data_IF_274240723061
#
_entry.id   IF_274240723061
#
_cell.length_a   1.000
_cell.length_b   1.000
_cell.length_c   1.000
_cell.angle_alpha   90.00
_cell.angle_beta   90.00
_cell.angle_gamma   90.00
#
_symmetry.space_group_name_H-M   'P 1'
#
loop_
_entity.id
_entity.type
_entity.pdbx_description
1 polymer ?
#
# COMPACT_ATOMS: atom_id res chain seq x y z
N UNK A 1 1.23 -6.58 -13.83
CA UNK A 1 0.40 -5.68 -14.35
C UNK A 1 1.37 -5.97 -15.55
N UNK A 2 0.12 -6.20 -16.74
CA UNK A 2 0.72 -6.16 -18.21
C UNK A 2 1.86 -4.66 -18.51
N UNK A 3 2.16 -4.76 -18.84
CA UNK A 3 3.18 -3.77 -19.41
C UNK A 3 4.75 -3.76 -20.30
N UNK A 4 5.39 -2.64 -20.88
CA UNK A 4 6.26 -2.45 -22.07
C UNK A 4 7.46 -2.51 -20.88
N UNK A 5 8.48 -3.69 -21.03
CA UNK A 5 10.14 -3.63 -20.37
C UNK A 5 10.58 -2.30 -20.46
N UNK A 6 10.90 -1.61 -19.73
CA UNK A 6 11.85 -0.20 -19.73
C UNK A 6 13.17 -0.61 -20.41
N UNK A 7 13.49 -0.87 -19.12
CA UNK A 7 14.82 -1.38 -18.70
C UNK A 7 15.38 -3.00 -18.05
N UNK A 8 16.22 -3.61 -18.83
CA UNK A 8 16.76 -4.77 -18.37
C UNK A 8 18.33 -4.72 -17.13
N UNK A 9 18.10 -4.74 -16.26
CA UNK A 9 19.66 -4.45 -15.41
C UNK A 9 20.15 -5.00 -15.12
N UNK A 10 19.98 -6.46 -15.48
CA UNK A 10 20.92 -7.89 -15.17
C UNK A 10 20.69 -8.51 -16.19
N UNK A 11 22.33 -9.10 -16.12
CA UNK A 11 22.38 -10.37 -17.56
C UNK A 11 22.33 -11.49 -17.38
N UNK A 12 22.62 -12.25 -17.89
CA UNK A 12 22.71 -13.74 -17.62
C UNK A 12 24.31 -14.19 -16.91
N UNK A 13 24.18 -14.98 -16.04
CA UNK A 13 25.36 -15.01 -14.93
C UNK A 13 25.78 -14.31 -14.08
N UNK A 14 24.60 -13.16 -14.08
CA UNK A 14 25.08 -11.85 -13.06
C UNK A 14 24.43 -12.30 -11.25
N UNK A 15 25.35 -12.37 -10.28
CA UNK A 15 25.02 -12.37 -8.74
C UNK A 15 23.99 -11.26 -8.87
N UNK A 16 22.67 -11.01 -7.75
CA UNK A 16 22.04 -10.82 -7.48
C UNK A 16 21.52 -10.81 -6.31
N UNK A 17 21.33 -10.06 -5.48
CA UNK A 17 20.94 -9.40 -3.83
C UNK A 17 19.22 -9.42 -3.59
N UNK A 18 18.86 -9.98 -2.58
CA UNK A 18 17.36 -9.74 -2.48
C UNK A 18 17.08 -8.08 -2.19
N UNK A 19 16.58 -7.70 -3.15
CA UNK A 19 16.32 -5.96 -3.20
C UNK A 19 17.02 -4.97 -4.69
N UNK A 20 17.88 -6.12 -5.05
CA UNK A 20 18.60 -5.55 -6.06
C UNK A 20 17.53 -5.08 -7.66
N UNK A 21 17.28 -4.19 -7.92
CA UNK A 21 16.45 -3.62 -9.30
C UNK A 21 17.11 -4.62 -10.54
N UNK A 22 16.35 -5.37 -10.94
CA UNK A 22 16.00 -6.33 -11.98
C UNK A 22 15.76 -5.57 -12.70
N UNK A 23 14.31 -5.19 -13.46
CA UNK A 23 14.20 -4.32 -14.31
C UNK A 23 12.68 -3.53 -14.38
N UNK A 24 12.51 -2.83 -15.31
CA UNK A 24 11.58 -1.59 -14.62
C UNK A 24 10.17 -1.91 -16.34
N UNK A 25 9.55 -1.26 -15.68
CA UNK A 25 8.24 -1.17 -16.82
C UNK A 25 7.67 0.04 -16.89
N UNK A 26 7.87 -0.07 -17.94
CA UNK A 26 6.60 1.31 -18.54
C UNK A 26 5.40 1.46 -18.46
N UNK A 27 5.06 2.16 -17.62
CA UNK A 27 3.34 2.13 -17.86
C UNK A 27 2.99 3.48 -18.11
N UNK A 28 2.55 4.72 -18.85
CA UNK A 28 2.50 5.43 -19.24
C UNK A 28 1.12 5.99 -18.66
N UNK A 29 0.36 5.48 -18.68
CA UNK A 29 -1.35 5.55 -17.98
C UNK A 29 -1.01 5.41 -16.58
N UNK A 30 -0.42 4.76 -16.07
CA UNK A 30 -0.21 4.76 -14.45
C UNK A 30 0.39 6.48 -14.07
N UNK A 31 1.52 6.64 -14.91
CA UNK A 31 2.00 8.37 -14.90
C UNK A 31 0.63 9.34 -15.00
N UNK A 32 0.01 9.02 -15.73
CA UNK A 32 -1.43 9.81 -16.30
C UNK A 32 -2.66 9.66 -14.91
N UNK A 33 -2.84 8.41 -14.47
CA UNK A 33 -3.38 8.06 -13.63
C UNK A 33 -3.08 8.75 -12.28
N UNK A 34 -1.72 8.87 -11.65
CA UNK A 34 -0.49 9.33 -10.72
C UNK A 34 -1.02 11.22 -10.69
N UNK A 35 -1.07 11.78 -12.36
CA UNK A 35 -1.46 13.30 -12.03
C UNK A 35 -2.62 13.77 -12.01
N UNK A 36 -3.96 12.39 -12.59
CA UNK A 36 -5.52 12.89 -12.17
C UNK A 36 -5.68 12.96 -10.71
N UNK A 37 -5.04 11.97 -9.77
CA UNK A 37 -4.86 11.85 -8.85
C UNK A 37 -4.93 12.76 -7.87
N UNK A 38 -3.50 13.44 -8.08
CA UNK A 38 -2.87 14.21 -7.32
C UNK A 38 -3.54 15.91 -8.03
N UNK A 39 -4.14 16.07 -9.14
CA UNK A 39 -4.63 16.95 -9.62
C UNK A 39 -6.72 17.10 -8.29
N UNK A 40 -6.53 16.07 -8.11
CA UNK A 40 -7.64 15.40 -7.07
C UNK A 40 -7.52 16.14 -6.20
N UNK A 41 -6.25 15.77 -5.34
CA UNK A 41 -6.15 16.12 -4.01
C UNK A 41 -5.75 16.88 -3.97
N UNK A 42 -5.10 18.07 -4.35
CA UNK A 42 -5.29 19.52 -4.54
C UNK A 42 -6.54 19.90 -4.67
N UNK A 43 -7.38 19.55 -5.89
CA UNK A 43 -8.76 20.04 -5.74
C UNK A 43 -9.52 19.92 -4.48
N UNK A 44 -9.15 18.55 -3.57
CA UNK A 44 -9.92 18.22 -1.72
C UNK A 44 -9.49 18.77 -0.95
N UNK A 45 -7.92 19.19 -0.94
CA UNK A 45 -7.27 20.06 0.31
C UNK A 45 -7.56 21.40 -0.01
N UNK A 46 -7.76 21.96 -1.13
CA UNK A 46 -8.61 23.71 -1.35
C UNK A 46 -9.94 23.51 -0.57
N UNK A 47 -10.50 22.72 -0.98
CA UNK A 47 -11.99 22.67 -0.53
C UNK A 47 -12.10 22.59 1.27
N UNK A 48 -10.89 21.84 1.82
CA UNK A 48 -10.92 21.86 2.99
C UNK A 48 -10.37 22.97 3.60
N UNK A 49 -9.55 23.48 3.30
CA UNK A 49 -9.24 24.98 3.70
C UNK A 49 -10.10 25.59 3.45
N UNK A 50 -11.37 25.73 2.46
CA UNK A 50 -11.99 26.82 2.31
C UNK A 50 -12.84 26.71 3.67
N UNK A 51 -13.14 25.28 3.71
CA UNK A 51 -14.12 24.83 4.66
C UNK A 51 -13.32 25.35 6.14
N UNK A 52 -11.72 24.81 6.29
CA UNK A 52 -11.19 25.66 7.77
C UNK A 52 -11.41 26.94 7.86
N UNK A 53 -11.00 27.52 6.49
CA UNK A 53 -10.68 29.12 6.95
C UNK A 53 -12.44 30.22 6.95
N UNK A 54 -13.70 29.81 6.71
CA UNK A 54 -14.62 29.96 6.87
C UNK A 54 -15.04 31.05 5.96
N UNK A 55 -15.95 32.25 6.61
CA UNK A 55 -15.74 33.51 5.73
C UNK A 55 -14.79 33.96 5.47
N UNK A 56 -14.90 34.62 4.34
CA UNK A 56 -13.24 36.07 4.00
C UNK A 56 -13.79 37.33 5.26
N UNK A 57 -12.45 37.52 5.41
CA UNK A 57 -12.13 38.56 6.16
C UNK A 57 -13.43 39.97 6.37
N UNK A 58 -13.55 39.81 5.23
CA UNK A 58 -13.95 41.27 4.17
C UNK A 58 -15.69 41.05 4.81
N UNK A 59 -16.07 39.95 4.70
CA UNK A 59 -17.59 39.50 5.00
C UNK A 59 -17.74 39.47 6.17
N UNK A 60 -17.06 39.32 7.09
CA UNK A 60 -17.06 39.25 8.98
C UNK A 60 -16.82 40.43 9.15
N UNK A 61 -16.17 41.49 8.77
CA UNK A 61 -16.04 42.83 8.82
C UNK A 61 -17.04 43.31 8.43
N UNK A 62 -17.96 43.25 6.85
CA UNK A 62 -19.09 43.80 7.50
C UNK A 62 -20.53 43.74 7.63
N UNK A 63 -20.84 42.30 8.49
CA UNK A 63 -21.33 41.89 9.15
C UNK A 63 -21.31 42.41 10.49
N UNK A 64 -19.87 42.37 10.77
CA UNK A 64 -19.60 43.30 12.20
C UNK A 64 -20.30 44.54 12.04
N UNK A 65 -19.99 45.57 10.95
CA UNK A 65 -20.39 47.53 10.72
C UNK A 65 -21.83 47.35 10.91
N UNK A 66 -22.97 46.57 10.05
CA UNK A 66 -24.12 46.14 10.39
C UNK A 66 -24.87 45.95 12.25
N UNK A 67 -24.49 45.03 12.34
CA UNK A 67 -24.33 45.15 13.90
C UNK A 67 -24.34 46.19 14.75
N UNK A 68 -22.61 47.31 14.57
CA UNK A 68 -22.71 48.05 15.12
C UNK A 68 -23.54 49.00 14.68
N UNK A 69 -23.78 49.49 13.55
CA UNK A 69 -25.22 49.95 13.21
C UNK A 69 -26.44 49.76 14.29
N UNK A 70 -26.72 48.39 14.03
CA UNK A 70 -27.90 48.36 14.30
C UNK A 70 -27.99 48.69 16.12
N UNK A 71 -26.91 48.60 17.02
CA UNK A 71 -26.56 48.67 18.32
C UNK A 71 -26.42 49.91 18.48
N UNK A 72 -25.96 50.62 17.41
CA UNK A 72 -25.90 52.25 18.08
C UNK A 72 -27.26 52.63 17.71
N UNK A 73 -28.52 52.36 17.07
CA UNK A 73 -29.47 52.43 16.54
C UNK A 73 -30.55 52.01 17.95
N UNK A 74 -30.08 50.97 18.68
CA UNK A 74 -30.82 50.62 19.75
C UNK A 74 -30.35 51.66 21.09
N UNK A 75 -29.21 51.75 21.35
CA UNK A 75 -28.96 52.61 21.85
C UNK A 75 -29.64 54.43 22.26
N UNK A 76 -29.80 54.70 20.91
CA UNK A 76 -30.08 55.89 20.60
C UNK A 76 -31.80 55.91 21.32
N UNK A 77 -32.37 54.84 20.98
CA UNK A 77 -33.70 54.50 21.13
C UNK A 77 -34.02 54.07 22.58
N UNK A 78 -33.27 53.40 23.33
CA UNK A 78 -33.46 53.44 24.42
C UNK A 78 -33.24 54.47 25.34
N UNK A 79 -32.31 55.35 25.04
CA UNK A 79 -32.33 56.73 25.58
C UNK A 79 -33.36 57.67 25.63
N UNK A 80 -34.22 57.47 24.53
CA UNK A 80 -35.29 57.92 23.91
C UNK A 80 -36.83 57.85 24.91
N UNK A 81 -36.54 56.17 24.94
CA UNK A 81 -37.87 55.63 25.95
C UNK A 81 -37.78 56.33 26.94
N UNK A 82 -36.05 55.93 27.48
CA UNK A 82 -35.93 56.48 28.93
C UNK A 82 -36.24 57.95 29.14
N UNK A 83 -36.12 58.64 28.65
CA UNK A 83 -36.42 60.13 28.29
C UNK A 83 -37.90 60.76 28.39
N UNK A 84 -38.75 59.93 27.54
CA UNK A 84 -39.96 59.80 27.15
C UNK A 84 -41.16 59.27 28.94
N UNK A 85 -40.46 58.16 29.50
CA UNK A 85 -40.69 57.56 29.99
C UNK A 85 -40.97 58.49 31.56
N UNK A 86 -39.78 59.31 31.78
CA UNK A 86 -39.79 59.82 32.92
C UNK A 86 -40.79 61.32 32.59
N UNK A 87 -40.51 61.92 31.32
CA UNK A 87 -41.79 62.46 31.25
C UNK A 87 -43.55 62.74 31.57
N UNK A 88 -43.24 61.06 30.91
CA UNK A 88 -44.93 60.42 31.46
C UNK A 88 -45.02 60.10 33.20
N UNK A 89 -43.97 60.13 33.62
CA UNK A 89 -43.85 59.73 35.37
C UNK A 89 -44.35 60.91 35.70
N UNK A 90 -43.73 62.13 35.27
CA UNK A 90 -44.08 63.35 35.65
C UNK A 90 -45.40 64.26 35.23
N UNK A 91 -46.06 63.42 34.68
CA UNK A 91 -47.39 64.01 33.64
C UNK A 91 -47.48 64.82 32.53
N UNK A 92 -46.25 64.89 32.22
CA UNK A 92 -46.47 66.05 30.93
C UNK A 92 -46.74 65.78 29.51
N UNK A 93 -47.27 63.93 29.58
CA UNK A 93 -47.02 63.36 28.36
C UNK A 93 -48.06 62.41 28.46
N UNK A 94 -48.79 61.88 26.96
CA UNK A 94 -49.91 61.23 27.50
C UNK A 94 -49.19 59.37 27.49
N UNK A 95 -49.70 58.56 28.26
CA UNK A 95 -49.33 56.74 28.01
C UNK A 95 -49.46 56.39 26.48
N UNK A 96 -49.77 56.80 25.69
CA UNK A 96 -49.59 56.42 24.64
C UNK A 96 -48.42 56.57 23.65
N UNK A 97 -47.31 57.76 23.97
CA UNK A 97 -46.41 58.29 23.25
C UNK A 97 -45.38 57.98 23.93
N UNK A 98 -45.60 56.99 25.39
CA UNK A 98 -44.78 56.66 26.13
C UNK A 98 -44.76 54.93 25.57
N UNK A 99 -45.71 53.90 25.24
CA UNK A 99 -45.86 52.88 24.26
C UNK A 99 -45.59 52.85 23.17
N UNK A 100 -45.72 54.34 22.48
CA UNK A 100 -44.64 54.36 20.75
C UNK A 100 -43.53 54.37 20.88
N UNK A 101 -42.63 55.13 22.38
CA UNK A 101 -41.66 54.77 22.48
C UNK A 101 -41.07 53.80 23.01
N UNK A 102 -41.69 52.73 23.63
CA UNK A 102 -41.19 51.52 23.60
C UNK A 102 -41.15 50.74 22.79
N UNK A 103 -42.42 50.69 22.21
CA UNK A 103 -42.53 49.48 21.03
C UNK A 103 -41.45 49.82 19.98
N UNK A 104 -40.94 50.89 19.17
CA UNK A 104 -40.03 51.75 18.90
C UNK A 104 -38.22 51.01 19.57
N UNK A 105 -38.01 51.29 20.74
CA UNK A 105 -37.23 50.53 21.47
C UNK A 105 -36.82 49.07 21.11
N UNK A 106 -38.47 48.26 21.53
CA UNK A 106 -38.21 47.26 21.58
C UNK A 106 -37.91 46.29 19.98
N UNK A 107 -38.47 47.40 19.05
CA UNK A 107 -38.15 46.81 17.83
C UNK A 107 -36.69 46.80 17.37
N UNK A 108 -35.88 47.85 17.75
CA UNK A 108 -34.60 48.01 17.82
C UNK A 108 -33.30 47.06 18.41
N UNK A 109 -34.42 47.19 19.62
CA UNK A 109 -33.57 45.59 20.37
C UNK A 109 -33.27 44.17 19.76
N UNK A 110 -34.63 44.15 19.17
CA UNK A 110 -34.61 42.74 18.51
C UNK A 110 -33.93 42.91 17.51
N UNK A 111 -33.67 44.13 16.45
CA UNK A 111 -32.70 44.25 15.12
C UNK A 111 -31.48 44.17 15.61
N UNK A 112 -30.79 44.79 16.88
CA UNK A 112 -29.61 44.73 17.29
C UNK A 112 -29.27 42.94 17.45
N UNK A 113 -30.21 42.34 18.17
CA UNK A 113 -30.07 40.72 18.40
C UNK A 113 -29.92 40.46 16.87
N UNK A 114 -30.97 40.31 16.16
CA UNK A 114 -30.58 39.51 15.07
C UNK A 114 -29.03 40.14 13.73
N UNK A 115 -28.53 41.24 13.70
CA UNK A 115 -27.63 41.76 13.31
C UNK A 115 -26.69 41.12 14.25
N UNK A 116 -26.28 40.70 15.24
CA UNK A 116 -25.25 40.32 16.44
C UNK A 116 -25.57 38.94 16.00
N UNK A 117 -26.85 38.29 15.82
CA UNK A 117 -26.80 36.85 15.67
C UNK A 117 -25.93 36.22 14.44
N UNK A 118 -26.52 37.27 13.10
CA UNK A 118 -25.57 36.79 11.90
C UNK A 118 -24.38 37.08 11.82
N UNK A 119 -23.89 38.29 12.36
CA UNK A 119 -22.15 38.62 12.88
C UNK A 119 -21.35 37.38 13.56
N UNK A 120 -22.34 36.62 14.51
CA UNK A 120 -21.86 35.12 15.00
C UNK A 120 -21.62 34.49 14.08
N UNK A 121 -22.85 34.46 13.31
CA UNK A 121 -22.92 32.84 12.76
C UNK A 121 -21.79 33.28 11.42
N UNK A 122 -21.79 34.43 10.70
CA UNK A 122 -20.47 34.66 10.15
C UNK A 122 -18.84 34.21 10.34
N UNK A 123 -19.11 34.59 11.42
CA UNK A 123 -17.53 34.68 12.40
C UNK A 123 -17.47 33.22 12.56
N UNK A 124 -18.42 32.37 13.02
CA UNK A 124 -18.09 30.69 13.24
C UNK A 124 -17.91 30.12 11.92
N UNK A 125 -18.07 30.62 11.08
CA UNK A 125 -17.72 30.36 9.89
C UNK A 125 -18.74 28.76 9.28
N UNK A 126 -17.92 27.48 8.50
CA UNK A 126 -18.57 26.43 8.81
C UNK A 126 -19.17 25.78 9.58
N UNK A 127 -19.72 24.64 9.58
CA UNK A 127 -20.15 23.78 10.49
C UNK A 127 -19.09 22.80 10.63
N UNK A 128 -19.04 22.15 11.98
CA UNK A 128 -17.87 21.29 12.22
C UNK A 128 -18.07 19.58 11.35
N UNK A 129 -19.33 19.70 11.51
CA UNK A 129 -19.83 18.54 10.24
C UNK A 129 -19.39 18.52 9.06
N UNK A 130 -19.20 19.89 7.98
CA UNK A 130 -18.71 20.39 7.08
C UNK A 130 -17.15 20.20 6.38
N UNK A 131 -16.38 21.14 7.99
CA UNK A 131 -15.19 20.36 8.36
C UNK A 131 -14.59 19.23 8.15
N UNK A 132 -15.67 18.17 8.81
CA UNK A 132 -15.15 16.78 9.27
C UNK A 132 -15.03 16.31 7.62
N UNK A 133 -16.77 16.74 6.94
CA UNK A 133 -16.64 15.95 5.49
C UNK A 133 -15.89 16.43 4.83
N UNK A 134 -15.12 17.55 4.72
CA UNK A 134 -14.19 18.12 3.71
C UNK A 134 -13.19 17.68 4.17
N UNK A 135 -12.20 17.27 5.31
CA UNK A 135 -11.28 16.82 5.61
C UNK A 135 -11.38 15.47 5.09
N UNK A 136 -12.29 14.58 5.35
CA UNK A 136 -12.35 12.71 4.63
C UNK A 136 -11.85 12.81 3.34
N UNK A 137 -12.72 13.94 3.07
CA UNK A 137 -12.99 14.15 1.27
C UNK A 137 -11.36 14.39 0.60
N UNK A 138 -10.32 15.31 1.60
CA UNK A 138 -8.93 15.37 1.54
C UNK A 138 -8.30 13.70 1.38
N UNK A 139 -8.46 13.32 2.96
CA UNK A 139 -8.44 12.34 3.02
C UNK A 139 -8.29 10.89 2.15
N UNK A 140 -9.87 10.82 1.86
CA UNK A 140 -9.88 10.12 0.12
C UNK A 140 -9.51 10.05 -0.94
N UNK A 141 -8.73 11.45 -1.27
CA UNK A 141 -7.79 11.86 -2.44
C UNK A 141 -6.59 11.46 -2.13
N UNK A 142 -6.15 11.99 -0.93
CA UNK A 142 -4.95 11.48 -0.96
C UNK A 142 -4.62 9.85 -0.74
N UNK A 143 -5.54 9.37 -0.23
CA UNK A 143 -5.09 7.42 -0.57
C UNK A 143 -5.35 6.89 -1.79
N UNK A 144 -6.27 7.91 -2.81
CA UNK A 144 -5.98 7.75 -4.27
C UNK A 144 -5.03 7.59 -4.87
N UNK A 145 -4.05 9.30 -4.44
CA UNK A 145 -2.39 9.01 -4.65
C UNK A 145 -1.66 7.72 -4.14
N UNK A 146 -1.72 7.83 -3.01
CA UNK A 146 -0.97 6.75 -2.47
C UNK A 146 -1.36 5.05 -3.29
N UNK A 147 -2.37 4.57 -3.27
CA UNK A 147 -3.22 3.79 -3.84
C UNK A 147 -2.15 3.57 -5.70
N UNK A 148 -2.16 4.52 -5.87
CA UNK A 148 -1.10 4.84 -7.64
C UNK A 148 0.37 4.63 -7.65
N UNK A 149 0.30 5.55 -6.10
CA UNK A 149 2.12 5.46 -6.29
C UNK A 149 2.50 3.71 -5.61
N UNK A 150 1.78 3.06 -5.02
CA UNK A 150 1.92 1.21 -4.86
C UNK A 150 2.19 0.92 -6.14
N UNK A 151 1.25 1.32 -7.23
CA UNK A 151 1.29 0.83 -8.31
C UNK A 151 2.55 1.11 -9.07
N UNK A 152 2.82 2.37 -8.91
CA UNK A 152 4.36 2.76 -9.64
C UNK A 152 5.08 2.19 -8.87
N UNK A 153 5.29 1.84 -7.45
CA UNK A 153 6.02 0.77 -6.99
C UNK A 153 6.57 -0.06 -7.53
N UNK A 154 5.18 -0.88 -7.88
CA UNK A 154 5.19 -2.39 -8.61
C UNK A 154 6.04 -2.41 -9.67
N UNK A 155 6.24 -1.31 -10.68
CA UNK A 155 7.09 -1.03 -12.00
C UNK A 155 7.97 -1.10 -11.74
N UNK A 156 8.75 -1.33 -10.29
CA UNK A 156 10.24 -1.56 -10.53
C UNK A 156 10.36 -2.98 -9.98
N UNK A 157 10.78 -3.96 -10.38
CA UNK A 157 10.80 -5.54 -10.10
C UNK A 157 12.20 -5.15 -9.50
N UNK A 158 11.72 -5.78 -8.22
CA UNK A 158 13.54 -6.28 -7.44
C UNK A 158 13.19 -7.26 -7.04
N UNK A 159 14.61 -8.09 -7.10
CA UNK A 159 14.58 -9.69 -6.83
C UNK A 159 14.14 -10.04 -5.10
N UNK A 160 13.71 -10.67 -4.87
CA UNK A 160 13.09 -11.52 -3.87
C UNK A 160 14.16 -12.44 -2.90
N UNK A 161 15.01 -12.95 -3.72
CA UNK A 161 16.03 -13.95 -3.52
C UNK A 161 17.47 -13.42 -3.78
N UNK A 162 18.58 -13.92 -2.51
CA UNK A 162 19.32 -14.11 -3.19
C UNK A 162 19.70 -15.17 -4.66
N UNK A 163 20.75 -14.62 -5.52
CA UNK A 163 21.04 -16.08 -6.65
C UNK A 163 21.51 -15.03 -7.66
N UNK A 164 22.07 -16.42 -8.58
CA UNK A 164 22.23 -16.08 -10.05
C UNK A 164 21.37 -15.83 -11.19
N UNK A 165 21.39 -15.27 -12.10
CA UNK A 165 20.66 -14.72 -13.09
C UNK A 165 21.18 -15.93 -14.27
N UNK A 166 19.96 -16.55 -14.12
CA UNK A 166 19.99 -18.16 -15.19
C UNK A 166 19.63 -17.42 -16.40
N UNK A 167 18.47 -17.01 -16.58
CA UNK A 167 17.69 -16.43 -18.08
C UNK A 167 17.47 -15.15 -17.86
N UNK A 168 17.34 -14.45 -19.14
CA UNK A 168 16.49 -13.42 -19.10
C UNK A 168 15.98 -13.58 -20.83
N UNK A 169 14.50 -13.42 -20.37
CA UNK A 169 13.19 -14.14 -21.28
C UNK A 169 12.76 -13.24 -22.15
N UNK A 170 12.46 -11.81 -21.35
CA UNK A 170 12.18 -10.62 -22.36
C UNK A 170 13.39 -9.57 -22.36
N UNK A 171 13.66 -8.93 -23.42
CA UNK A 171 14.32 -7.47 -23.92
C UNK A 171 13.67 -6.27 -23.90
N UNK A 172 14.60 -5.26 -23.90
CA UNK A 172 13.84 -3.65 -23.44
C UNK A 172 12.97 -4.08 -24.73
N UNK A 173 12.01 -2.91 -24.22
CA UNK A 173 10.89 -2.51 -25.93
C UNK A 173 9.63 -3.85 -25.69
N UNK A 174 9.66 -4.90 -24.99
CA UNK A 174 9.05 -6.02 -25.08
C UNK A 174 7.58 -6.43 -24.36
N UNK A 175 6.86 -6.48 -24.97
CA UNK A 175 5.75 -6.55 -23.98
C UNK A 175 5.26 -7.54 -22.99
N UNK A 176 5.45 -7.53 -21.31
CA UNK A 176 5.35 -8.16 -20.19
C UNK A 176 3.77 -8.60 -20.69
N UNK A 177 3.37 -9.83 -20.47
CA UNK A 177 1.76 -10.19 -20.32
C UNK A 177 1.76 -10.38 -18.65
N UNK A 178 0.84 -10.26 -18.13
CA UNK A 178 0.87 -10.78 -16.62
C UNK A 178 1.05 -12.09 -16.53
N UNK A 179 1.87 -12.43 -15.67
CA UNK A 179 2.12 -13.93 -15.55
C UNK A 179 3.17 -14.33 -15.74
N UNK A 180 3.60 -13.53 -17.07
CA UNK A 180 5.00 -14.16 -17.85
C UNK A 180 6.36 -13.81 -17.53
N UNK A 181 7.31 -15.16 -17.37
CA UNK A 181 8.15 -14.95 -16.15
C UNK A 181 9.28 -14.04 -17.17
N UNK A 182 9.95 -12.57 -16.41
CA UNK A 182 10.99 -11.74 -17.38
C UNK A 182 12.55 -12.16 -17.10
N UNK A 183 12.68 -12.58 -15.92
CA UNK A 183 13.74 -13.35 -15.37
C UNK A 183 14.02 -14.45 -14.81
N UNK A 184 14.99 -15.16 -14.52
CA UNK A 184 15.00 -16.44 -13.84
C UNK A 184 16.04 -16.28 -13.16
N UNK A 185 15.99 -16.37 -11.82
CA UNK A 185 16.96 -16.34 -11.00
C UNK A 185 16.75 -17.39 -10.02
N UNK A 186 18.24 -18.25 -9.93
CA UNK A 186 18.62 -19.71 -9.47
C UNK A 186 19.35 -19.05 -8.05
N UNK A 187 18.96 -19.54 -6.72
CA UNK A 187 19.45 -19.48 -5.16
C UNK A 187 20.02 -20.78 -5.60
N UNK A 188 21.53 -21.12 -5.65
CA UNK A 188 22.53 -22.22 -5.26
C UNK A 188 22.60 -22.39 -3.69
N UNK A 189 22.76 -21.64 -3.08
CA UNK A 189 22.86 -21.76 -1.32
C UNK A 189 21.49 -22.74 -0.78
N UNK A 190 20.53 -22.77 -1.86
CA UNK A 190 19.24 -23.57 -1.45
C UNK A 190 19.16 -24.46 -2.36
N UNK A 191 20.27 -25.05 -2.89
CA UNK A 191 19.96 -26.74 -3.81
C UNK A 191 19.36 -27.73 -2.91
N UNK A 192 19.13 -28.82 -3.51
CA UNK A 192 19.09 -30.46 -3.40
C UNK A 192 19.66 -30.82 -4.24
N UNK A 193 19.62 -32.18 -3.56
CA UNK A 193 19.93 -33.08 -4.53
C UNK A 193 18.64 -34.70 -4.53
N UNK A 194 17.65 -34.81 -5.70
CA UNK A 194 16.76 -35.67 -5.53
C UNK A 194 17.35 -37.29 -6.05
N UNK A 195 17.35 -38.99 -5.34
CA UNK A 195 17.61 -39.63 -5.43
C UNK A 195 16.31 -40.10 -5.96
N UNK A 196 16.11 -41.04 -6.58
CA UNK A 196 14.94 -42.10 -6.51
C UNK A 196 14.99 -44.06 -6.13
N UNK A 197 15.17 -43.82 -4.94
CA UNK A 197 15.54 -45.10 -3.86
C UNK A 197 14.59 -46.11 -4.40
N UNK A 198 14.89 -47.52 -4.51
CA UNK A 198 13.81 -48.42 -4.83
C UNK A 198 13.92 -48.83 -3.18
N UNK A 199 12.37 -49.47 -3.68
CA UNK A 199 11.35 -50.07 -2.05
C UNK A 199 12.48 -50.50 -0.99
N UNK A 200 13.44 -51.97 -1.66
CA UNK A 200 13.84 -52.66 -1.15
C UNK A 200 15.12 -52.17 -0.06
N UNK A 201 15.62 -50.90 -0.60
CA UNK A 201 16.83 -50.11 -0.05
C UNK A 201 16.38 -49.15 0.61
N UNK A 202 14.74 -48.54 1.31
CA UNK A 202 14.37 -47.12 1.15
C UNK A 202 14.70 -47.62 2.79
N UNK A 203 15.22 -48.64 3.75
CA UNK A 203 15.27 -48.57 4.87
C UNK A 203 16.82 -48.44 5.39
N UNK A 204 17.53 -47.95 4.34
CA UNK A 204 18.61 -47.82 4.46
C UNK A 204 19.02 -46.23 4.38
N UNK A 205 18.02 -45.57 3.73
CA UNK A 205 17.84 -43.98 3.88
C UNK A 205 16.71 -43.36 4.51
N UNK A 206 16.64 -43.67 6.04
CA UNK A 206 15.91 -42.69 6.96
C UNK A 206 16.26 -41.30 6.83
N UNK A 207 15.26 -40.37 6.90
CA UNK A 207 15.68 -38.98 7.25
C UNK A 207 16.68 -38.83 8.59
N UNK A 208 17.28 -37.91 8.33
CA UNK A 208 18.85 -37.42 9.33
C UNK A 208 20.01 -38.52 8.48
N UNK A 209 19.85 -38.89 7.72
CA UNK A 209 20.76 -39.70 7.58
C UNK A 209 22.00 -39.14 6.29
N UNK A 210 23.18 -39.25 7.08
CA UNK A 210 24.11 -38.61 6.63
C UNK A 210 24.65 -39.74 5.14
N UNK A 211 24.76 -39.28 3.95
CA UNK A 211 25.27 -40.10 2.63
C UNK A 211 26.59 -39.24 2.02
N UNK A 212 27.59 -39.84 1.19
CA UNK A 212 28.23 -39.94 1.09
C UNK A 212 28.57 -39.94 -0.68
N UNK A 213 28.07 -38.70 -0.92
CA UNK A 213 27.21 -38.24 -2.64
C UNK A 213 28.93 -37.48 -3.29
N UNK A 214 29.03 -38.21 -4.93
CA UNK A 214 29.93 -37.93 -5.83
C UNK A 214 29.24 -36.75 -7.06
N UNK A 215 30.02 -35.58 -6.91
CA UNK A 215 29.90 -34.86 -7.94
C UNK A 215 30.38 -34.75 -9.37
N UNK A 216 30.32 -35.40 -10.36
CA UNK A 216 31.37 -35.94 -11.21
C UNK A 216 31.60 -34.91 -12.06
N UNK A 217 30.58 -33.61 -12.46
CA UNK A 217 31.00 -32.21 -12.97
C UNK A 217 32.25 -31.69 -11.95
N UNK A 218 32.42 -31.71 -10.58
CA UNK A 218 33.02 -31.10 -9.70
C UNK A 218 34.96 -31.99 -9.37
N UNK A 219 34.38 -33.29 -10.06
CA UNK A 219 35.91 -33.99 -9.60
C UNK A 219 35.69 -35.42 -9.09
N UNK A 220 36.56 -36.10 -8.25
CA UNK A 220 36.45 -37.19 -7.97
C UNK A 220 36.45 -37.39 -5.93
N UNK A 221 36.11 -36.15 -5.46
CA UNK A 221 36.05 -35.99 -4.05
C UNK A 221 34.31 -36.33 -3.86
N UNK A 222 34.53 -37.20 -2.62
CA UNK A 222 32.91 -37.05 -2.16
C UNK A 222 32.51 -36.07 -1.39
N UNK A 223 31.09 -35.61 -1.53
CA UNK A 223 30.80 -34.16 -0.37
C UNK A 223 29.58 -35.35 0.74
N UNK A 224 29.46 -34.69 1.18
CA UNK A 224 28.34 -34.85 2.55
C UNK A 224 27.06 -34.25 2.27
N UNK A 225 26.21 -35.17 1.95
CA UNK A 225 24.91 -34.97 2.45
C UNK A 225 23.71 -35.24 3.07
N UNK A 226 22.92 -34.35 3.88
CA UNK A 226 21.95 -35.09 4.61
C UNK A 226 20.45 -35.18 4.20
N UNK A 227 19.95 -36.71 4.34
CA UNK A 227 18.68 -36.82 3.77
C UNK A 227 17.26 -35.94 4.71
N UNK A 228 16.96 -34.88 3.69
CA UNK A 228 15.93 -34.00 4.74
C UNK A 228 14.94 -34.42 4.46
N UNK A 229 14.21 -35.37 2.98
CA UNK A 229 12.74 -35.38 2.91
C UNK A 229 13.33 -36.64 1.70
N UNK A 230 11.95 -37.51 2.96
CA UNK A 230 11.30 -38.89 1.95
C UNK A 230 10.36 -38.99 1.42
N UNK A 231 9.45 -39.36 0.07
CA UNK A 231 8.64 -39.06 -0.06
C UNK A 231 7.81 -39.97 0.54
N UNK A 232 6.55 -39.79 0.47
CA UNK A 232 5.25 -40.77 1.19
C UNK A 232 5.07 -41.43 0.25
N UNK A 233 4.68 -41.02 -0.85
CA UNK A 233 4.16 -42.16 -2.13
C UNK A 233 5.31 -42.37 -2.88
N UNK A 234 5.52 -43.76 -3.47
CA UNK A 234 6.19 -44.44 -4.26
C UNK A 234 6.11 -43.69 -5.79
N UNK A 235 6.40 -43.21 -6.61
CA UNK A 235 6.42 -43.51 -8.18
C UNK A 235 6.90 -44.33 -8.62
N UNK A 236 6.13 -44.96 -10.01
CA UNK A 236 6.02 -45.75 -10.85
C UNK A 236 7.89 -45.78 -11.93
N UNK A 237 8.84 -46.31 -11.40
CA UNK A 237 9.61 -46.41 -12.58
C UNK A 237 9.75 -46.20 -13.78
N UNK A 238 10.01 -45.07 -14.65
CA UNK A 238 9.39 -44.87 -15.73
C UNK A 238 10.18 -45.92 -16.96
N UNK A 239 11.14 -46.95 -16.30
CA UNK A 239 12.12 -47.86 -17.11
C UNK A 239 11.29 -49.20 -17.02
N UNK A 240 10.83 -49.74 -18.44
CA UNK A 240 10.55 -51.02 -18.87
C UNK A 240 11.43 -52.03 -18.54
N UNK A 241 10.99 -52.91 -17.46
CA UNK A 241 11.66 -54.03 -17.07
C UNK A 241 11.56 -54.94 -18.78
N UNK A 242 12.60 -55.33 -19.38
CA UNK A 242 12.43 -56.18 -20.69
C UNK A 242 12.83 -57.40 -19.68
N UNK A 243 13.23 -57.82 -18.95
CA UNK A 243 13.36 -58.92 -18.22
C UNK A 243 12.35 -59.73 -17.78
N UNK A 244 11.76 -60.57 -18.48
CA UNK A 244 10.57 -61.68 -18.26
C UNK A 244 11.07 -62.80 -16.73
N UNK A 245 11.65 -62.45 -15.97
CA UNK A 245 11.94 -63.37 -14.87
C UNK A 245 11.34 -63.02 -13.64
N UNK A 246 10.02 -63.45 -12.94
CA UNK A 246 10.01 -63.32 -11.45
C UNK A 246 10.07 -62.15 -10.50
N UNK A 247 10.00 -61.00 -10.92
CA UNK A 247 9.82 -59.61 -10.20
C UNK A 247 8.79 -59.03 -9.88
N UNK A 248 8.68 -58.46 -9.13
CA UNK A 248 7.31 -57.57 -8.15
C UNK A 248 7.97 -56.21 -8.97
N UNK A 249 7.40 -55.67 -9.55
CA UNK A 249 7.07 -54.28 -10.34
C UNK A 249 7.47 -53.36 -8.64
N UNK A 250 8.53 -53.40 -8.34
CA UNK A 250 9.15 -52.36 -7.56
C UNK A 250 9.02 -51.17 -7.73
N UNK A 251 8.57 -50.46 -6.65
CA UNK A 251 8.68 -48.38 -7.00
C UNK A 251 9.75 -48.07 -6.62
N UNK A 252 9.91 -46.63 -6.86
CA UNK A 252 11.04 -45.79 -6.08
C UNK A 252 10.07 -44.69 -5.46
N UNK A 253 10.79 -44.56 -4.82
CA UNK A 253 10.21 -43.38 -3.57
C UNK A 253 11.68 -42.10 -4.08
N UNK A 254 11.13 -40.64 -4.01
CA UNK A 254 12.52 -39.66 -4.23
C UNK A 254 12.61 -39.47 -2.97
N UNK A 255 13.84 -39.50 -2.66
CA UNK A 255 14.26 -38.74 -1.80
C UNK A 255 15.37 -37.88 -1.76
N UNK A 256 15.15 -36.88 -1.26
CA UNK A 256 16.14 -35.35 -1.23
C UNK A 256 17.16 -35.63 -0.07
N UNK A 257 18.26 -34.38 -0.47
CA UNK A 257 19.05 -34.62 -0.11
C UNK A 257 19.84 -33.38 0.44
N UNK A 258 20.23 -32.71 1.42
CA UNK A 258 20.63 -31.41 1.21
C UNK A 258 22.25 -31.29 1.41
N UNK A 259 23.42 -30.95 1.13
CA UNK A 259 24.32 -30.61 1.16
C UNK A 259 25.02 -29.54 2.68
N UNK A 260 25.70 -30.56 3.59
CA UNK A 260 26.17 -29.81 4.62
C UNK A 260 27.11 -28.38 4.58
N UNK A 261 27.64 -28.58 3.45
CA UNK A 261 28.35 -27.42 3.46
C UNK A 261 27.89 -27.13 2.09
N UNK A 262 28.98 -25.60 1.90
CA UNK A 262 28.46 -25.03 0.89
C UNK A 262 29.88 -25.53 -0.34
N UNK A 263 28.93 -26.06 -1.56
CA UNK A 263 29.93 -26.23 -2.71
C UNK A 263 30.37 -25.32 -3.71
N UNK A 264 31.46 -25.50 -3.22
CA UNK A 264 31.91 -24.07 -4.78
C UNK A 264 31.41 -24.90 -6.11
N UNK A 265 31.40 -23.84 -6.96
CA UNK A 265 30.89 -24.39 -8.30
C UNK A 265 29.83 -24.98 -8.67
N UNK A 266 28.80 -25.56 -7.64
CA UNK A 266 27.49 -26.77 -7.71
C UNK A 266 27.09 -25.86 -8.75
N UNK A 267 26.47 -26.30 -9.73
CA UNK A 267 25.17 -25.92 -10.54
C UNK A 267 23.88 -26.85 -10.64
N UNK A 268 22.56 -26.03 -11.26
CA UNK A 268 21.56 -26.97 -10.52
C UNK A 268 21.55 -27.75 -12.19
N UNK A 269 21.16 -29.13 -11.70
CA UNK A 269 20.85 -30.12 -13.19
C UNK A 269 22.28 -30.64 -13.30
N UNK A 270 23.54 -30.75 -12.32
CA UNK A 270 24.69 -31.77 -12.47
C UNK A 270 24.10 -32.66 -12.18
N UNK A 271 24.84 -34.12 -12.68
CA UNK A 271 24.19 -35.39 -11.92
C UNK A 271 24.95 -35.56 -10.68
N UNK A 272 24.31 -36.35 -9.35
CA UNK A 272 24.77 -36.24 -8.12
C UNK A 272 24.53 -38.27 -7.62
N UNK A 273 25.73 -38.90 -8.01
CA UNK A 273 26.12 -39.58 -7.62
C UNK A 273 25.85 -40.47 -6.13
N UNK A 274 24.97 -41.33 -5.48
CA UNK A 274 25.07 -41.66 -4.23
C UNK A 274 26.42 -42.67 -4.60
N UNK A 275 27.05 -42.53 -3.22
CA UNK A 275 28.34 -43.58 -3.21
C UNK A 275 28.37 -44.76 -2.06
N UNK A 276 28.09 -44.13 -1.20
CA UNK A 276 27.58 -45.09 0.30
C UNK A 276 26.84 -44.15 1.32
N UNK A 277 26.28 -45.00 2.58
CA UNK A 277 25.61 -44.56 3.34
C UNK A 277 27.04 -44.26 4.51
N UNK A 278 27.18 -42.99 5.21
CA UNK A 278 28.06 -43.06 5.58
C UNK A 278 27.55 -43.36 7.43
N UNK A 279 28.11 -44.43 7.98
CA UNK A 279 27.78 -44.55 9.20
C UNK A 279 28.56 -43.69 10.27
N UNK A 280 28.09 -43.61 11.10
CA UNK A 280 28.53 -42.04 12.16
C UNK A 280 29.38 -43.16 13.41
#
# INVERSE_FOLDING_TARGET
MPGRIEKVLVRKGDEVNRGDLIFTILSPEIQAKLQQAQAGEKAAEALSEQAEKGARAQEIAAAKTQWQKAKAANELMEKTYNRVNNLFKDGIIAEQKRDEAFTQWQAAKYNEGSAYQMYALTKEGAREEVKKAAKEQKNMATGAVAEVEAYIADTKINSWHNGEVSQVLLSEGELAPQGFPVVTIVDINDAWAIFHIREDSLKDYPKGQKIAVRIPALGEDDFTFEIAHVAVMGDFATWRATDSAQGFDMRTFEVEARPLEHIPLLRVGMSVLLNRVVED
#
